data_IF_265513142363
#
_entry.id   IF_265513142363
#
_cell.length_a   1.000
_cell.length_b   1.000
_cell.length_c   1.000
_cell.angle_alpha   90.00
_cell.angle_beta   90.00
_cell.angle_gamma   90.00
#
_symmetry.space_group_name_H-M   'P 1'
#
loop_
_entity.id
_entity.type
_entity.pdbx_description
1 polymer ?
#
# COMPACT_ATOMS: atom_id res chain seq x y z
N UNK A 1 16.14 -37.90 81.76
CA UNK A 1 15.96 -36.30 81.29
C UNK A 1 16.54 -36.58 79.78
N UNK A 2 15.27 -36.22 78.57
CA UNK A 2 15.98 -36.85 76.92
C UNK A 2 15.38 -35.46 76.62
N UNK A 3 16.00 -35.02 75.55
CA UNK A 3 15.19 -33.89 74.88
C UNK A 3 15.49 -34.17 73.11
N UNK A 4 14.37 -34.73 73.07
CA UNK A 4 14.05 -34.78 71.44
C UNK A 4 14.69 -33.75 70.42
N UNK A 5 15.90 -33.91 69.30
CA UNK A 5 15.79 -32.99 68.14
C UNK A 5 14.65 -33.74 67.33
N UNK A 6 14.24 -33.11 66.28
CA UNK A 6 13.45 -33.63 65.35
C UNK A 6 13.12 -32.61 64.49
N UNK A 7 13.57 -32.10 63.60
CA UNK A 7 13.62 -31.69 61.76
C UNK A 7 12.39 -31.17 61.27
N UNK A 8 12.38 -29.77 61.59
CA UNK A 8 11.63 -29.05 60.89
C UNK A 8 12.26 -28.87 59.33
N UNK A 9 10.94 -29.56 58.53
CA UNK A 9 10.82 -29.43 56.67
C UNK A 9 10.52 -28.02 56.54
N UNK A 10 11.68 -28.08 56.10
CA UNK A 10 11.19 -26.36 55.08
C UNK A 10 10.97 -26.70 53.49
N UNK A 11 9.90 -26.38 53.21
CA UNK A 11 9.40 -26.89 51.66
C UNK A 11 9.42 -25.90 51.13
N UNK A 12 10.34 -25.53 50.44
CA UNK A 12 11.11 -24.85 49.17
C UNK A 12 10.90 -24.96 48.33
N UNK A 13 9.36 -24.43 47.79
CA UNK A 13 9.17 -24.33 46.65
C UNK A 13 9.38 -24.84 45.04
N UNK A 14 8.69 -25.95 44.74
CA UNK A 14 9.01 -26.00 43.01
C UNK A 14 7.74 -24.73 42.16
N UNK A 15 8.59 -23.82 42.03
CA UNK A 15 7.79 -23.37 41.09
C UNK A 15 9.09 -23.26 39.85
N UNK A 16 8.90 -24.82 39.07
CA UNK A 16 9.29 -24.91 38.16
C UNK A 16 8.73 -25.26 36.64
N UNK A 17 7.55 -25.01 36.52
CA UNK A 17 6.71 -25.63 35.93
C UNK A 17 5.96 -25.52 34.99
N UNK A 18 6.60 -24.22 33.93
CA UNK A 18 5.98 -23.68 32.73
C UNK A 18 6.46 -23.54 31.49
N UNK A 19 8.35 -23.95 31.59
CA UNK A 19 9.40 -23.49 30.53
C UNK A 19 9.24 -24.80 30.03
N UNK A 20 9.00 -25.95 29.99
CA UNK A 20 9.36 -26.73 29.19
C UNK A 20 8.00 -27.05 27.51
N UNK A 21 6.98 -25.94 27.79
CA UNK A 21 6.42 -26.47 26.92
C UNK A 21 6.17 -25.76 25.28
N UNK A 22 7.53 -25.19 25.44
CA UNK A 22 7.92 -24.41 24.29
C UNK A 22 9.40 -23.88 24.00
N UNK A 23 9.90 -24.40 23.00
CA UNK A 23 11.52 -24.57 23.32
C UNK A 23 12.39 -23.16 22.58
N UNK A 24 11.69 -22.33 22.36
CA UNK A 24 11.88 -21.16 21.85
C UNK A 24 11.19 -19.61 22.06
N UNK A 25 10.55 -19.89 22.78
CA UNK A 25 9.58 -18.47 23.66
C UNK A 25 10.72 -17.22 24.38
N UNK A 26 11.38 -18.21 24.71
CA UNK A 26 12.44 -17.08 25.22
C UNK A 26 13.58 -16.63 24.07
N UNK A 27 13.60 -16.75 23.39
CA UNK A 27 14.40 -16.58 22.48
C UNK A 27 13.74 -15.34 21.63
N UNK A 28 14.36 -13.91 21.09
CA UNK A 28 14.12 -12.87 20.35
C UNK A 28 13.76 -13.51 19.07
N UNK A 29 12.75 -13.15 17.96
CA UNK A 29 12.06 -13.72 17.21
C UNK A 29 12.96 -13.91 16.00
N UNK A 30 13.93 -12.88 15.59
CA UNK A 30 14.78 -13.46 14.95
C UNK A 30 15.76 -14.48 15.12
N UNK A 31 16.06 -14.95 16.61
CA UNK A 31 16.62 -15.88 16.60
C UNK A 31 15.86 -17.15 17.00
N UNK A 32 14.74 -17.35 17.77
CA UNK A 32 13.61 -18.32 17.36
C UNK A 32 13.26 -18.30 15.73
N UNK A 33 13.33 -17.74 14.58
CA UNK A 33 13.25 -18.19 13.84
C UNK A 33 14.47 -19.20 13.06
N UNK A 34 15.94 -18.51 13.51
CA UNK A 34 16.71 -19.40 13.06
C UNK A 34 16.92 -20.81 13.35
N UNK A 35 16.09 -20.71 14.53
CA UNK A 35 16.28 -22.01 15.53
C UNK A 35 15.56 -23.07 15.05
N UNK A 36 13.71 -22.60 14.75
CA UNK A 36 13.04 -23.30 13.89
C UNK A 36 13.30 -23.56 11.90
N UNK A 37 13.94 -22.68 11.93
CA UNK A 37 14.06 -22.50 10.27
C UNK A 37 15.56 -24.33 10.02
N UNK A 38 15.99 -24.27 11.13
CA UNK A 38 17.06 -25.35 10.96
C UNK A 38 16.43 -26.45 11.39
N UNK A 39 15.81 -26.08 12.52
CA UNK A 39 14.86 -27.94 12.86
C UNK A 39 13.81 -28.23 11.89
N UNK A 40 13.54 -27.52 10.93
CA UNK A 40 12.73 -28.63 10.21
C UNK A 40 13.25 -28.59 8.78
N UNK A 41 14.59 -27.25 8.15
CA UNK A 41 15.32 -27.24 6.80
C UNK A 41 16.59 -27.38 7.56
N UNK A 42 17.25 -28.89 8.21
CA UNK A 42 18.79 -28.33 8.63
C UNK A 42 20.56 -27.74 7.29
N UNK A 43 19.62 -28.04 6.59
CA UNK A 43 20.56 -27.87 5.35
C UNK A 43 20.50 -26.83 4.87
N UNK A 44 19.20 -25.90 5.09
CA UNK A 44 18.74 -24.38 4.85
C UNK A 44 20.21 -23.23 5.39
N UNK A 45 20.47 -22.52 4.63
CA UNK A 45 21.51 -21.62 5.44
C UNK A 45 20.72 -20.21 5.64
N UNK A 46 21.09 -20.01 6.69
CA UNK A 46 20.08 -19.05 7.08
C UNK A 46 21.12 -17.57 7.41
N UNK A 47 20.68 -16.83 6.37
CA UNK A 47 21.36 -15.34 6.37
C UNK A 47 21.23 -14.47 7.45
N UNK A 48 21.31 -14.50 8.24
CA UNK A 48 21.68 -13.60 9.61
C UNK A 48 21.91 -11.88 9.09
N UNK A 49 21.31 -11.01 9.09
CA UNK A 49 21.38 -10.08 8.34
C UNK A 49 22.12 -8.59 9.80
N UNK A 50 22.83 -7.64 9.52
CA UNK A 50 23.12 -7.01 10.78
C UNK A 50 21.46 -6.58 11.28
N UNK A 51 21.88 -6.32 12.99
CA UNK A 51 20.79 -5.96 13.39
C UNK A 51 19.55 -4.77 13.02
N UNK A 52 18.51 -4.91 12.82
CA UNK A 52 17.49 -4.54 12.11
C UNK A 52 16.83 -5.02 10.22
N UNK A 53 18.05 -5.32 9.65
CA UNK A 53 17.42 -5.83 8.62
C UNK A 53 16.84 -7.37 8.33
N UNK A 54 16.94 -8.07 9.21
CA UNK A 54 15.95 -9.34 9.89
C UNK A 54 17.60 -10.21 9.32
N UNK A 55 16.31 -11.64 9.64
CA UNK A 55 17.03 -12.78 8.80
C UNK A 55 16.47 -13.22 7.12
N UNK A 56 16.93 -13.52 6.33
CA UNK A 56 16.90 -14.50 5.00
C UNK A 56 17.03 -15.88 4.65
N UNK A 57 16.27 -16.52 4.74
CA UNK A 57 16.59 -18.27 4.36
C UNK A 57 15.74 -18.50 2.83
N UNK A 58 16.39 -19.12 2.19
CA UNK A 58 16.01 -19.93 1.24
C UNK A 58 15.63 -21.44 1.75
N UNK A 59 14.44 -21.69 1.72
CA UNK A 59 13.36 -22.94 1.58
C UNK A 59 13.18 -23.91 0.45
N UNK A 60 13.66 -24.49 -0.67
CA UNK A 60 12.42 -25.29 -1.99
C UNK A 60 11.69 -26.02 -1.23
N UNK A 61 11.77 -26.72 0.03
CA UNK A 61 10.93 -27.63 -0.24
C UNK A 61 9.57 -27.00 0.74
N UNK A 62 8.45 -27.23 -0.33
CA UNK A 62 7.23 -26.45 -0.07
C UNK A 62 6.45 -26.56 1.38
N UNK A 63 6.60 -28.22 1.93
CA UNK A 63 6.01 -28.74 3.66
C UNK A 63 7.08 -27.80 4.22
N UNK A 64 8.46 -28.26 3.85
CA UNK A 64 8.97 -27.23 4.80
C UNK A 64 8.94 -26.00 5.44
N UNK A 65 8.72 -25.88 4.00
CA UNK A 65 8.25 -24.15 4.06
C UNK A 65 6.52 -23.77 5.04
N UNK A 66 5.93 -24.88 4.94
CA UNK A 66 4.40 -24.20 5.65
C UNK A 66 4.40 -24.63 6.82
N UNK A 67 5.38 -26.04 7.11
CA UNK A 67 5.76 -26.41 8.88
C UNK A 67 6.61 -25.15 9.19
N UNK A 68 7.28 -24.55 8.82
CA UNK A 68 8.28 -23.28 9.45
C UNK A 68 7.24 -21.95 9.75
N UNK A 69 6.04 -22.13 8.83
CA UNK A 69 4.89 -20.66 8.54
C UNK A 69 4.21 -21.20 10.32
N UNK A 70 3.88 -22.28 10.12
CA UNK A 70 2.99 -23.28 11.33
C UNK A 70 3.67 -22.89 12.74
N UNK A 71 4.92 -23.45 13.09
CA UNK A 71 6.32 -23.14 14.09
C UNK A 71 6.14 -21.38 14.37
N UNK A 72 6.32 -20.34 13.24
CA UNK A 72 6.48 -19.18 13.78
C UNK A 72 5.02 -18.69 13.86
N UNK A 73 3.97 -19.15 13.37
CA UNK A 73 2.72 -18.66 13.92
C UNK A 73 2.32 -18.92 15.55
N UNK A 74 2.81 -20.11 15.97
CA UNK A 74 2.73 -20.93 17.48
C UNK A 74 3.73 -20.14 18.01
N UNK A 75 4.92 -19.73 17.98
CA UNK A 75 6.10 -19.48 18.61
C UNK A 75 5.48 -17.78 19.06
N UNK A 76 4.92 -16.94 18.10
CA UNK A 76 3.82 -15.17 18.19
C UNK A 76 2.78 -15.39 19.17
N UNK A 77 1.84 -16.54 19.19
CA UNK A 77 0.99 -16.98 19.91
C UNK A 77 1.31 -16.98 21.66
N UNK A 78 2.35 -18.09 21.57
CA UNK A 78 2.95 -17.99 22.69
C UNK A 78 3.41 -17.07 23.72
N UNK A 79 4.73 -16.53 22.50
CA UNK A 79 5.31 -15.15 23.64
C UNK A 79 4.26 -14.03 23.62
N UNK A 80 3.03 -14.19 23.81
CA UNK A 80 1.84 -13.31 24.25
C UNK A 80 1.22 -12.72 23.18
N UNK A 81 1.52 -13.22 21.72
CA UNK A 81 1.46 -12.20 20.57
C UNK A 81 -0.12 -12.50 19.77
N UNK A 82 -0.58 -11.87 18.95
CA UNK A 82 -1.66 -12.48 17.99
C UNK A 82 -1.22 -12.02 16.50
N UNK A 83 -1.40 -13.18 15.77
CA UNK A 83 -0.98 -13.62 14.14
C UNK A 83 -1.90 -12.77 13.61
N UNK A 84 -1.52 -11.49 12.58
CA UNK A 84 -2.38 -10.93 11.47
C UNK A 84 -1.82 -11.53 10.42
N UNK A 85 -2.27 -12.34 9.57
CA UNK A 85 -2.34 -12.97 7.95
C UNK A 85 -2.00 -11.32 7.13
N UNK A 86 -1.40 -10.86 5.91
CA UNK A 86 -1.69 -10.09 5.05
C UNK A 86 -1.11 -11.10 3.49
N UNK A 87 -1.47 -10.15 3.12
CA UNK A 87 -1.11 -10.95 1.78
C UNK A 87 -0.93 -9.30 0.54
N UNK A 88 0.20 -9.38 -0.13
CA UNK A 88 0.64 -8.50 -0.83
C UNK A 88 -0.34 -8.48 -2.14
N UNK A 89 -1.14 -7.13 -3.07
CA UNK A 89 -1.52 -7.85 -4.44
C UNK A 89 -0.55 -7.51 -5.28
N UNK A 90 -0.74 -8.05 -6.61
CA UNK A 90 0.19 -7.81 -7.78
C UNK A 90 0.70 -6.46 -8.23
N UNK A 91 -0.54 -5.50 -7.93
CA UNK A 91 -0.05 -4.44 -8.71
C UNK A 91 0.28 -3.52 -7.18
N UNK A 92 1.17 -4.03 -6.34
CA UNK A 92 1.21 -2.89 -5.69
C UNK A 92 2.74 -2.86 -6.01
N UNK A 93 3.42 -1.87 -5.67
CA UNK A 93 4.92 -1.57 -6.27
C UNK A 93 5.97 -2.64 -5.51
N UNK A 94 5.18 -3.16 -4.48
CA UNK A 94 6.36 -3.82 -3.60
C UNK A 94 5.58 -5.66 -3.54
N UNK A 95 5.93 -6.18 -4.26
CA UNK A 95 6.62 -7.78 -4.48
C UNK A 95 5.04 -8.79 -3.81
N UNK A 96 4.95 -9.92 -4.44
CA UNK A 96 4.02 -10.76 -4.59
C UNK A 96 4.32 -11.97 -3.12
N UNK A 97 4.70 -10.68 -2.07
CA UNK A 97 4.87 -11.31 -0.82
C UNK A 97 3.63 -11.74 0.02
N UNK A 98 3.35 -12.65 0.87
CA UNK A 98 2.35 -13.23 1.78
C UNK A 98 3.13 -13.35 3.56
N UNK A 99 2.44 -13.21 4.18
CA UNK A 99 2.91 -13.83 5.36
C UNK A 99 2.05 -13.24 6.63
N UNK A 100 2.64 -12.77 7.91
CA UNK A 100 1.81 -12.22 8.88
C UNK A 100 2.70 -11.51 9.88
N UNK A 101 2.06 -10.68 10.39
CA UNK A 101 2.97 -10.08 11.34
C UNK A 101 2.12 -10.07 12.46
N UNK A 102 3.45 -10.74 13.75
CA UNK A 102 2.96 -10.65 15.01
C UNK A 102 2.59 -9.61 15.97
N UNK A 103 1.52 -9.32 16.34
CA UNK A 103 1.54 -7.87 17.54
C UNK A 103 1.38 -7.95 18.88
N UNK A 104 1.73 -7.59 20.13
CA UNK A 104 1.91 -7.79 21.23
C UNK A 104 0.64 -7.52 21.50
N UNK A 105 0.04 -8.72 22.46
CA UNK A 105 -1.41 -8.48 23.15
C UNK A 105 -1.41 -7.41 24.07
N UNK A 106 -0.31 -7.38 25.66
CA UNK A 106 0.29 -6.18 25.99
C UNK A 106 0.72 -4.70 25.49
N UNK A 107 0.95 -4.76 24.55
CA UNK A 107 2.06 -3.29 23.72
C UNK A 107 0.97 -2.93 23.17
N UNK A 108 0.63 -3.47 22.11
CA UNK A 108 -0.51 -3.48 20.98
C UNK A 108 0.59 -2.69 19.87
N UNK A 109 1.49 -3.53 19.87
CA UNK A 109 2.43 -2.69 18.61
C UNK A 109 3.02 -4.20 18.33
N UNK A 110 3.14 -3.77 17.05
CA UNK A 110 3.84 -5.14 16.34
C UNK A 110 5.32 -5.53 16.89
N UNK A 111 5.41 -6.43 17.13
CA UNK A 111 6.55 -7.30 17.08
C UNK A 111 7.64 -8.04 16.56
N UNK A 112 6.93 -8.71 15.72
CA UNK A 112 8.03 -8.86 14.09
C UNK A 112 7.23 -9.08 13.27
N UNK A 113 7.74 -9.54 11.67
CA UNK A 113 6.82 -9.57 10.45
C UNK A 113 7.64 -11.11 10.09
N UNK A 114 6.95 -11.63 9.76
CA UNK A 114 6.84 -12.70 8.93
C UNK A 114 6.75 -12.62 6.93
N UNK A 115 7.63 -12.83 6.32
CA UNK A 115 7.09 -12.69 4.76
C UNK A 115 8.01 -13.83 3.91
N UNK A 116 6.81 -14.45 2.75
CA UNK A 116 7.20 -15.49 2.26
C UNK A 116 7.32 -14.68 0.48
N UNK A 117 8.68 -15.01 -0.28
CA UNK A 117 8.38 -14.43 -1.59
C UNK A 117 8.93 -15.33 -1.95
N UNK A 118 8.14 -16.31 -2.85
CA UNK A 118 8.22 -17.55 -3.54
C UNK A 118 9.16 -18.65 -2.77
N UNK A 119 10.24 -18.87 -2.68
CA UNK A 119 11.52 -19.90 -2.01
C UNK A 119 11.76 -19.03 -0.93
N UNK A 120 11.76 -17.83 -0.55
CA UNK A 120 12.51 -16.99 0.24
C UNK A 120 11.80 -17.13 0.88
N UNK A 121 11.99 -17.02 3.05
CA UNK A 121 11.68 -16.98 3.95
C UNK A 121 12.30 -15.23 4.66
N UNK A 122 11.55 -14.86 5.33
CA UNK A 122 11.75 -13.27 5.41
C UNK A 122 11.51 -12.93 7.10
N UNK A 123 12.27 -12.83 7.96
CA UNK A 123 11.74 -12.28 9.60
C UNK A 123 12.34 -11.37 9.80
N UNK A 124 12.00 -10.28 10.53
CA UNK A 124 12.49 -9.14 10.75
C UNK A 124 11.76 -8.58 12.18
N UNK A 125 12.26 -8.40 12.95
CA UNK A 125 11.92 -7.85 14.64
C UNK A 125 12.22 -6.59 14.76
N UNK A 126 11.43 -6.43 15.36
CA UNK A 126 11.16 -4.70 16.01
C UNK A 126 12.37 -4.31 17.00
N UNK A 127 13.05 -3.70 16.67
CA UNK A 127 13.78 -3.43 17.86
C UNK A 127 13.54 -2.07 19.09
N UNK A 128 12.78 -1.46 18.92
CA UNK A 128 12.16 -0.53 20.08
C UNK A 128 10.46 0.14 19.23
N UNK A 129 10.02 0.62 19.93
CA UNK A 129 8.69 0.83 19.95
C UNK A 129 8.67 2.15 18.51
N UNK A 130 9.50 3.04 18.66
CA UNK A 130 9.54 4.02 17.24
C UNK A 130 10.70 3.53 16.34
N UNK A 131 10.88 2.16 15.44
CA UNK A 131 11.42 1.60 14.65
C UNK A 131 10.95 1.88 13.24
N UNK A 132 11.32 3.15 12.95
CA UNK A 132 10.93 3.76 11.30
C UNK A 132 11.47 2.56 10.60
N UNK A 133 12.79 1.78 10.39
CA UNK A 133 12.97 0.93 9.68
C UNK A 133 12.40 -0.27 9.36
N UNK A 134 11.86 -0.57 10.84
CA UNK A 134 10.54 -1.81 11.06
C UNK A 134 9.47 -1.63 10.21
N UNK A 135 8.85 -0.38 10.72
CA UNK A 135 7.81 0.26 9.93
C UNK A 135 7.61 0.29 8.59
N UNK A 136 8.87 0.75 7.98
CA UNK A 136 9.35 0.89 6.32
C UNK A 136 9.31 -0.65 5.96
N UNK A 137 10.26 -1.43 6.24
CA UNK A 137 9.95 -2.68 6.05
C UNK A 137 8.67 -3.24 5.87
N UNK A 138 8.04 -3.29 7.22
CA UNK A 138 6.77 -3.58 6.83
C UNK A 138 5.56 -3.14 6.07
N UNK A 139 5.76 -2.35 5.51
CA UNK A 139 5.47 -1.44 4.15
C UNK A 139 5.44 -2.07 3.03
N UNK A 140 6.98 -2.07 3.25
CA UNK A 140 7.66 -3.06 1.56
C UNK A 140 7.37 -4.27 1.57
N UNK A 141 6.81 -4.66 2.53
CA UNK A 141 6.84 -6.48 2.84
C UNK A 141 5.15 -6.43 2.16
N UNK A 142 3.96 -5.57 2.32
CA UNK A 142 2.76 -5.48 1.80
C UNK A 142 1.91 -5.54 2.56
N UNK A 143 2.54 -5.28 4.00
CA UNK A 143 1.30 -5.02 5.35
C UNK A 143 1.06 -3.98 5.40
N UNK A 144 -0.42 -3.17 5.37
CA UNK A 144 -0.62 -1.91 6.06
C UNK A 144 -1.74 -2.35 7.13
N UNK A 145 -1.69 -1.52 7.93
CA UNK A 145 -2.46 -1.81 9.62
C UNK A 145 -3.65 -0.84 8.77
N UNK A 146 -4.93 -1.40 9.54
CA UNK A 146 -6.36 -1.20 9.03
C UNK A 146 -6.11 0.31 8.76
N UNK A 147 -5.52 1.09 9.74
CA UNK A 147 -5.39 2.60 10.19
C UNK A 147 -4.90 3.35 9.10
N UNK A 148 -3.68 2.74 8.73
CA UNK A 148 -2.80 3.41 7.21
C UNK A 148 -3.83 2.79 6.02
N UNK A 149 -4.80 1.86 6.08
CA UNK A 149 -5.16 1.69 4.90
C UNK A 149 -6.37 2.53 5.18
N UNK A 150 -6.78 2.81 5.45
CA UNK A 150 -7.97 4.17 6.02
C UNK A 150 -7.70 5.22 5.65
N UNK A 151 -6.18 5.98 6.12
CA UNK A 151 -6.07 7.07 5.75
C UNK A 151 -5.40 7.31 4.18
N UNK A 152 -5.21 6.18 3.26
CA UNK A 152 -4.32 5.80 2.27
C UNK A 152 -6.10 6.66 1.47
N UNK A 153 -6.69 5.67 1.22
CA UNK A 153 -8.02 5.76 0.89
C UNK A 153 -8.99 7.22 1.33
N UNK A 154 -8.50 7.95 2.31
CA UNK A 154 -9.28 8.88 2.47
C UNK A 154 -8.32 9.64 1.82
N UNK A 155 -6.86 10.18 1.77
CA UNK A 155 -5.92 10.97 1.08
C UNK A 155 -6.67 10.37 -0.61
N UNK A 156 -6.67 9.26 -0.94
CA UNK A 156 -7.25 9.50 -2.51
C UNK A 156 -7.87 10.03 -2.81
N UNK A 157 -9.30 9.73 -1.71
CA UNK A 157 -10.72 10.52 -1.84
C UNK A 157 -10.51 11.86 -2.08
N UNK A 158 -9.70 12.45 -1.15
CA UNK A 158 -9.52 13.95 -0.90
C UNK A 158 -8.56 14.64 -1.98
N UNK A 159 -7.68 13.66 -2.55
CA UNK A 159 -7.05 13.82 -4.08
C UNK A 159 -8.21 13.93 -4.92
N UNK A 160 -8.81 13.11 -5.35
CA UNK A 160 -10.21 12.77 -6.47
C UNK A 160 -11.42 13.74 -6.00
N UNK A 161 -11.67 14.17 -5.17
CA UNK A 161 -12.37 15.52 -4.81
C UNK A 161 -11.70 16.73 -5.64
N UNK A 162 -10.53 16.62 -4.90
CA UNK A 162 -9.12 18.31 -5.02
C UNK A 162 -9.35 18.04 -7.11
N UNK A 163 -9.19 17.10 -7.67
CA UNK A 163 -8.90 17.00 -9.16
C UNK A 163 -10.04 17.55 -9.84
N UNK A 164 -11.34 16.35 -9.45
CA UNK A 164 -12.68 17.12 -9.51
C UNK A 164 -12.94 18.59 -9.71
N UNK A 165 -12.93 19.16 -8.65
CA UNK A 165 -13.05 20.36 -8.17
C UNK A 165 -12.04 21.50 -8.94
N UNK A 166 -11.40 21.15 -9.50
CA UNK A 166 -10.43 21.31 -10.37
C UNK A 166 -10.51 21.18 -11.68
N UNK A 167 -10.90 20.40 -12.46
CA UNK A 167 -11.61 19.80 -13.93
C UNK A 167 -13.25 20.86 -13.48
N UNK A 168 -13.76 20.85 -12.56
CA UNK A 168 -14.89 21.55 -12.66
C UNK A 168 -14.70 22.89 -12.61
N UNK A 169 -13.72 23.76 -12.42
CA UNK A 169 -13.33 25.38 -12.18
C UNK A 169 -12.35 25.37 -13.70
N UNK A 170 -11.66 24.71 -14.18
CA UNK A 170 -11.34 24.50 -15.87
C UNK A 170 -12.75 24.55 -16.74
N UNK A 171 -13.53 23.71 -16.25
CA UNK A 171 -14.93 23.70 -17.40
C UNK A 171 -15.58 25.05 -16.91
N UNK A 172 -15.85 25.60 -15.78
CA UNK A 172 -16.50 27.07 -15.57
C UNK A 172 -15.55 27.60 -16.12
N UNK A 173 -14.15 28.15 -16.22
CA UNK A 173 -13.84 29.33 -16.95
C UNK A 173 -13.86 29.52 -18.59
N UNK A 174 -14.01 28.23 -18.89
CA UNK A 174 -14.51 27.75 -20.42
C UNK A 174 -16.05 28.51 -20.73
N UNK A 175 -17.02 29.21 -19.56
CA UNK A 175 -18.23 28.89 -20.01
C UNK A 175 -18.25 30.06 -20.99
N UNK A 176 -19.00 29.73 -21.84
CA UNK A 176 -19.10 30.61 -23.01
C UNK A 176 -20.48 30.87 -23.25
N UNK A 177 -20.43 32.23 -22.90
CA UNK A 177 -22.02 33.23 -23.20
C UNK A 177 -22.24 33.44 -24.10
N UNK A 178 -23.75 33.60 -24.83
CA UNK A 178 -23.96 34.01 -26.16
C UNK A 178 -23.04 35.19 -26.36
N UNK A 179 -22.64 35.65 -27.26
CA UNK A 179 -22.32 36.72 -27.81
C UNK A 179 -20.17 36.53 -27.44
N UNK A 180 -19.68 35.67 -27.15
CA UNK A 180 -18.39 35.02 -26.81
C UNK A 180 -18.12 34.90 -28.51
N UNK A 181 -16.56 35.32 -28.49
CA UNK A 181 -15.54 34.55 -29.57
C UNK A 181 -15.16 33.38 -28.88
N UNK A 182 -15.17 32.07 -30.03
CA UNK A 182 -14.91 31.13 -30.01
C UNK A 182 -14.34 30.28 -30.87
N UNK A 183 -13.36 29.66 -30.53
CA UNK A 183 -12.65 28.98 -31.60
C UNK A 183 -12.89 27.29 -30.99
N UNK A 184 -12.52 26.18 -32.42
CA UNK A 184 -12.33 25.13 -32.31
C UNK A 184 -11.63 24.65 -33.11
N UNK A 185 -10.52 23.71 -32.44
CA UNK A 185 -9.65 23.01 -33.38
C UNK A 185 -9.83 21.74 -33.96
N UNK A 186 -10.17 20.86 -35.18
CA UNK A 186 -10.45 20.31 -36.00
C UNK A 186 -9.65 19.69 -37.17
N UNK A 187 -8.97 18.82 -37.22
CA UNK A 187 -8.51 17.97 -38.32
C UNK A 187 -7.30 19.06 -38.55
N UNK A 188 -6.70 19.57 -38.42
CA UNK A 188 -5.80 20.76 -38.39
C UNK A 188 -6.37 22.05 -38.96
N UNK A 189 -7.42 22.55 -38.70
CA UNK A 189 -8.50 23.62 -38.96
C UNK A 189 -8.65 23.96 -38.03
N UNK A 190 -8.70 25.74 -37.58
CA UNK A 190 -9.02 26.49 -36.52
C UNK A 190 -10.24 26.95 -37.01
N UNK A 191 -11.56 26.47 -36.86
CA UNK A 191 -12.60 27.40 -36.76
C UNK A 191 -12.83 28.73 -36.12
N UNK A 192 -13.01 29.62 -36.27
CA UNK A 192 -13.70 30.35 -35.48
C UNK A 192 -14.64 31.91 -35.51
N UNK A 193 -15.57 31.52 -34.41
CA UNK A 193 -17.17 32.27 -34.39
C UNK A 193 -17.64 32.42 -33.08
N UNK A 194 -18.73 33.29 -33.85
CA UNK A 194 -19.31 34.12 -32.11
C UNK A 194 -20.63 33.02 -31.58
N UNK A 195 -20.79 32.81 -30.56
CA UNK A 195 -21.77 31.63 -29.42
C UNK A 195 -23.23 32.55 -29.35
N UNK A 196 -24.31 31.69 -30.22
CA UNK A 196 -25.76 32.68 -30.49
C UNK A 196 -26.07 31.97 -29.44
N UNK A 197 -26.02 30.61 -29.01
CA UNK A 197 -27.28 29.90 -28.23
C UNK A 197 -26.32 29.12 -27.71
N UNK A 198 -27.12 29.01 -25.56
CA UNK A 198 -26.16 27.45 -25.27
C UNK A 198 -27.47 26.81 -25.03
N UNK A 199 -27.42 25.71 -24.79
CA UNK A 199 -28.70 24.76 -24.54
C UNK A 199 -28.06 23.72 -23.77
N UNK A 200 -27.66 23.72 -22.06
CA UNK A 200 -27.41 22.57 -21.40
C UNK A 200 -25.44 22.38 -21.93
N UNK A 201 -25.45 20.87 -22.55
CA UNK A 201 -23.96 20.72 -22.93
C UNK A 201 -23.65 20.93 -24.45
N UNK A 202 -24.50 21.74 -24.94
CA UNK A 202 -24.19 22.48 -27.05
C UNK A 202 -24.09 23.88 -26.67
N UNK A 203 -23.69 24.14 -27.51
CA UNK A 203 -23.58 26.07 -27.71
C UNK A 203 -23.56 25.82 -29.22
N UNK A 204 -24.75 26.63 -29.68
CA UNK A 204 -24.50 26.80 -31.49
C UNK A 204 -24.04 28.15 -31.49
N UNK A 205 -23.10 27.69 -32.30
CA UNK A 205 -21.52 28.76 -32.81
C UNK A 205 -22.45 29.18 -34.41
N UNK A 206 -22.26 30.32 -34.42
CA UNK A 206 -21.74 31.04 -35.72
C UNK A 206 -20.77 31.24 -36.29
N UNK A 207 -20.16 30.16 -37.29
CA UNK A 207 -18.73 29.82 -37.79
C UNK A 207 -18.26 30.99 -38.63
N UNK A 208 -17.75 32.02 -38.36
CA UNK A 208 -17.56 33.08 -39.54
C UNK A 208 -15.99 33.13 -40.29
N UNK A 209 -15.29 32.58 -40.08
CA UNK A 209 -13.95 31.86 -40.37
C UNK A 209 -13.54 30.69 -39.91
N UNK A 210 -12.59 30.26 -40.98
CA UNK A 210 -12.16 28.59 -40.85
C UNK A 210 -10.48 29.15 -41.08
N UNK A 211 -9.00 28.92 -40.69
CA UNK A 211 -8.08 28.64 -40.95
C UNK A 211 -7.53 27.46 -40.99
N UNK A 212 -5.67 27.16 -41.77
CA UNK A 212 -4.88 26.29 -41.50
C UNK A 212 -4.28 26.57 -39.88
N UNK A 213 -3.97 25.70 -39.20
CA UNK A 213 -3.82 26.00 -37.99
C UNK A 213 -2.09 26.33 -37.85
N UNK A 214 -1.54 25.45 -38.73
CA UNK A 214 0.18 26.06 -39.24
C UNK A 214 0.04 26.95 -40.42
N UNK A 215 -0.56 27.37 -40.81
CA UNK A 215 -1.02 28.71 -41.53
C UNK A 215 -2.57 29.43 -41.61
N UNK A 216 -2.06 30.69 -40.45
CA UNK A 216 -3.55 31.55 -39.97
C UNK A 216 -3.96 32.02 -41.21
N UNK A 217 -3.25 32.77 -41.95
CA UNK A 217 -3.24 33.20 -43.05
C UNK A 217 -4.37 32.38 -44.62
N UNK A 218 -4.21 31.17 -44.24
CA UNK A 218 -4.81 29.85 -45.52
C UNK A 218 -6.12 29.82 -45.37
N UNK A 219 -7.26 30.06 -45.96
CA UNK A 219 -8.38 29.49 -45.35
C UNK A 219 -8.76 28.44 -46.16
N UNK A 220 -9.32 27.53 -45.44
CA UNK A 220 -9.42 25.88 -46.48
C UNK A 220 -10.29 26.25 -47.43
N UNK A 221 -10.47 25.35 -48.74
CA UNK A 221 -10.74 25.54 -50.16
C UNK A 221 -12.37 25.17 -49.39
N UNK A 222 -13.52 25.95 -50.11
CA UNK A 222 -14.91 25.59 -49.86
C UNK A 222 -15.56 25.90 -48.76
N UNK A 223 -14.44 26.78 -47.57
CA UNK A 223 -15.37 26.94 -46.25
C UNK A 223 -16.49 28.15 -46.64
N UNK A 224 -17.55 27.19 -45.99
CA UNK A 224 -19.10 28.57 -46.12
C UNK A 224 -19.08 28.71 -44.46
N UNK A 225 -19.47 30.02 -44.34
CA UNK A 225 -20.12 30.57 -43.02
C UNK A 225 -21.63 29.76 -42.88
N UNK A 226 -21.44 29.34 -41.66
CA UNK A 226 -23.02 28.59 -40.88
C UNK A 226 -22.85 28.35 -39.55
N UNK A 227 -24.11 27.59 -39.24
CA UNK A 227 -23.99 27.10 -37.34
C UNK A 227 -24.15 25.61 -37.61
N UNK A 228 -23.15 25.77 -36.21
CA UNK A 228 -22.52 24.10 -35.37
C UNK A 228 -24.00 24.15 -34.34
N UNK A 229 -24.13 23.28 -33.69
CA UNK A 229 -24.09 23.10 -32.64
C UNK A 229 -22.93 21.65 -32.57
N UNK A 230 -22.00 22.17 -31.19
CA UNK A 230 -20.94 21.52 -30.92
C UNK A 230 -20.92 21.78 -29.13
N UNK A 231 -20.16 20.60 -28.84
CA UNK A 231 -19.76 20.49 -27.60
C UNK A 231 -19.19 21.37 -26.50
N UNK A 232 -20.02 22.00 -25.50
CA UNK A 232 -19.42 23.20 -24.98
C UNK A 232 -17.92 22.83 -24.75
N UNK A 233 -17.50 21.45 -24.49
CA UNK A 233 -16.10 21.28 -24.06
C UNK A 233 -15.02 21.15 -25.57
N UNK A 234 -15.79 20.97 -26.53
CA UNK A 234 -14.96 21.23 -27.74
C UNK A 234 -14.35 22.22 -28.37
N UNK A 235 -15.00 23.71 -27.52
CA UNK A 235 -14.72 24.96 -27.92
C UNK A 235 -13.63 25.60 -26.59
N UNK A 236 -12.67 26.77 -27.10
CA UNK A 236 -12.29 27.31 -26.60
C UNK A 236 -12.38 29.24 -26.38
N UNK A 237 -12.31 30.31 -25.98
CA UNK A 237 -11.74 31.35 -25.88
C UNK A 237 -10.84 31.79 -27.35
N UNK A 238 -11.21 32.91 -28.01
CA UNK A 238 -10.05 33.42 -29.29
C UNK A 238 -9.08 34.25 -28.46
N UNK A 239 -8.19 34.09 -28.17
CA UNK A 239 -7.23 34.93 -28.50
C UNK A 239 -7.36 35.92 -29.77
#
# INVERSE_FOLDING_TARGET
>A
MKIQKGITWLLISTLAGCSFMYPHADLPPEKAANEIIKAVSPQTHVLISPPGLGISATVFDKVARNDIIGDLERYCANTGGYVIPYQAEEDSFFSNSKGFVCQSRSQKLLTFIFSVRGVNLFVLERRSANDTSFDQSVIDFGYLSPQQRAQLIRQAREKADADRRELQRIASNRTKYVGDRVCQDQGGIRYQGTVEQVAGDKVKVFVERASLINAPGLRPGGFQQQYYWVNYWDVFGCE
#
